data_IF_231609761351
#
_entry.id   IF_231609761351
#
_cell.length_a   1.000
_cell.length_b   1.000
_cell.length_c   1.000
_cell.angle_alpha   90.00
_cell.angle_beta   90.00
_cell.angle_gamma   90.00
#
_symmetry.space_group_name_H-M   'P 1'
#
loop_
_entity.id
_entity.type
_entity.pdbx_description
1 polymer ?
#
# COMPACT_ATOMS: atom_id res chain seq x y z
N UNK A 1 16.80 25.10 0.81
CA UNK A 1 15.35 23.71 1.17
C UNK A 1 14.30 24.47 2.16
N UNK A 2 13.44 24.70 1.37
CA UNK A 2 11.81 24.99 1.70
C UNK A 2 11.60 23.75 2.05
N UNK A 3 11.93 23.64 3.47
CA UNK A 3 12.20 22.24 4.08
C UNK A 3 10.54 22.45 5.37
N UNK A 4 9.04 22.32 5.18
CA UNK A 4 8.14 21.93 5.98
C UNK A 4 9.07 21.36 7.37
N UNK A 5 8.87 22.35 8.43
CA UNK A 5 9.39 21.50 10.42
C UNK A 5 8.39 20.93 10.43
N UNK A 6 7.74 19.77 9.73
CA UNK A 6 6.50 18.98 9.48
C UNK A 6 7.93 17.63 9.66
N UNK A 7 7.49 16.71 10.76
CA UNK A 7 8.22 15.23 10.88
C UNK A 7 7.51 14.68 10.45
N UNK A 8 8.09 14.09 9.13
CA UNK A 8 7.36 12.79 7.97
C UNK A 8 7.96 11.63 8.04
N UNK A 9 8.42 11.30 9.48
CA UNK A 9 9.11 9.85 10.00
C UNK A 9 8.72 8.63 9.29
N UNK A 10 7.71 8.43 9.32
CA UNK A 10 6.76 7.20 8.82
C UNK A 10 6.37 6.77 7.03
N UNK A 11 6.99 8.36 6.71
CA UNK A 11 6.53 7.98 5.38
C UNK A 11 7.41 7.44 4.40
N UNK A 12 8.18 6.70 4.74
CA UNK A 12 10.00 6.09 4.51
C UNK A 12 9.37 4.62 4.76
N UNK A 13 8.84 4.37 5.40
CA UNK A 13 8.39 2.61 6.37
C UNK A 13 7.17 2.91 5.72
N UNK A 14 6.04 3.38 5.47
CA UNK A 14 5.29 3.01 4.68
C UNK A 14 5.79 2.78 3.21
N UNK A 15 6.21 3.35 2.23
CA UNK A 15 6.79 3.15 0.82
C UNK A 15 6.98 2.16 1.22
N UNK A 16 8.10 1.52 1.80
CA UNK A 16 8.38 0.43 1.93
C UNK A 16 7.53 -0.95 2.65
N UNK A 17 6.38 -0.52 3.10
CA UNK A 17 5.58 -1.75 3.52
C UNK A 17 4.61 -1.93 2.29
N UNK A 18 4.12 -1.04 1.37
CA UNK A 18 2.96 -0.71 0.66
C UNK A 18 3.94 -1.43 -0.88
N UNK A 19 5.38 -1.23 -0.92
CA UNK A 19 5.93 -1.80 -1.70
C UNK A 19 6.45 -3.78 -1.28
N UNK A 20 6.41 -4.19 -0.38
CA UNK A 20 6.60 -5.35 0.00
C UNK A 20 5.13 -5.99 -0.46
N UNK A 21 3.79 -5.46 0.01
CA UNK A 21 2.46 -5.42 -0.42
C UNK A 21 2.37 -5.63 -1.52
N UNK A 22 2.68 -4.81 -2.37
CA UNK A 22 2.77 -4.77 -3.81
C UNK A 22 3.39 -6.33 -4.57
N UNK A 23 4.54 -6.08 -4.10
CA UNK A 23 5.11 -7.74 -4.25
C UNK A 23 4.89 -8.85 -3.86
N UNK A 24 3.85 -9.14 -2.92
CA UNK A 24 3.20 -9.62 -2.64
C UNK A 24 1.84 -9.92 -3.72
N UNK A 25 1.36 -9.10 -3.96
CA UNK A 25 0.21 -9.55 -5.14
C UNK A 25 0.48 -9.64 -6.01
N UNK A 26 1.72 -9.02 -6.74
CA UNK A 26 2.21 -9.55 -7.93
C UNK A 26 2.99 -10.69 -8.21
N UNK A 27 3.34 -11.48 -6.97
CA UNK A 27 3.41 -13.03 -7.34
C UNK A 27 2.67 -13.56 -6.77
N UNK A 28 1.46 -13.40 -6.14
CA UNK A 28 0.10 -13.69 -5.98
C UNK A 28 -0.92 -14.13 -7.72
N UNK A 29 -0.35 -12.62 -8.22
CA UNK A 29 -1.35 -12.39 -9.41
C UNK A 29 -0.44 -13.55 -10.28
N UNK A 30 0.54 -13.61 -10.01
CA UNK A 30 1.73 -14.57 -11.27
C UNK A 30 1.65 -15.86 -10.86
N UNK A 31 1.21 -16.47 -10.12
CA UNK A 31 1.24 -17.82 -9.18
C UNK A 31 0.51 -17.80 -8.41
N UNK A 32 -0.45 -17.78 -8.09
CA UNK A 32 -1.83 -17.18 -6.81
C UNK A 32 -2.60 -18.77 -7.11
N UNK A 33 -2.99 -18.91 -8.24
CA UNK A 33 -3.31 -20.52 -8.37
C UNK A 33 -2.87 -21.69 -7.74
N UNK A 34 -1.56 -21.91 -7.63
CA UNK A 34 -0.75 -22.72 -7.21
C UNK A 34 -0.37 -22.93 -5.70
N UNK A 35 -0.97 -21.71 -4.95
CA UNK A 35 -0.83 -21.53 -3.48
C UNK A 35 -2.54 -22.23 -2.65
N UNK A 36 -1.62 -22.62 -1.55
CA UNK A 36 -3.35 -22.98 -0.93
C UNK A 36 -4.17 -22.29 -0.43
N UNK A 37 -5.51 -22.58 -0.75
CA UNK A 37 -6.46 -22.20 -0.81
C UNK A 37 -6.58 -20.78 0.32
N UNK A 38 -6.29 -21.04 1.30
CA UNK A 38 -5.88 -20.26 2.93
C UNK A 38 -4.88 -19.20 2.63
N UNK A 39 -4.14 -19.38 2.37
CA UNK A 39 -2.99 -18.77 1.96
C UNK A 39 -3.29 -17.21 1.17
N UNK A 40 -3.63 -17.93 0.09
CA UNK A 40 -4.26 -16.67 -0.65
C UNK A 40 -5.40 -15.76 -0.60
N UNK A 41 -6.05 -16.21 0.19
CA UNK A 41 -7.30 -15.41 0.92
C UNK A 41 -6.71 -14.78 1.86
N UNK A 42 -5.97 -15.20 2.79
CA UNK A 42 -5.35 -14.40 4.16
C UNK A 42 -4.27 -13.42 3.45
N UNK A 43 -3.68 -13.91 2.29
CA UNK A 43 -2.85 -12.18 2.40
C UNK A 43 -3.58 -11.33 1.19
N UNK A 44 -4.30 -12.16 0.30
CA UNK A 44 -5.15 -10.73 -0.47
C UNK A 44 -6.03 -10.11 0.79
N UNK A 45 -7.05 -10.58 1.78
CA UNK A 45 -7.66 -9.50 2.69
C UNK A 45 -6.54 -8.87 3.65
N UNK A 46 -5.26 -9.68 4.40
CA UNK A 46 -4.88 -9.44 5.05
C UNK A 46 -3.86 -8.00 4.47
N UNK A 47 -3.43 -8.55 3.54
CA UNK A 47 -2.57 -7.06 2.60
C UNK A 47 -3.30 -6.10 2.09
N UNK A 48 -4.28 -6.07 1.65
CA UNK A 48 -5.54 -5.06 1.88
C UNK A 48 -5.63 -4.17 3.03
N UNK A 49 -6.15 -5.10 3.97
CA UNK A 49 -6.20 -4.56 5.40
C UNK A 49 -5.39 -3.51 5.83
N UNK A 50 -3.83 -4.15 5.67
CA UNK A 50 -2.67 -3.77 6.35
C UNK A 50 -2.18 -2.36 5.60
N UNK A 51 -2.33 -2.35 4.44
CA UNK A 51 -2.18 -1.38 3.21
C UNK A 51 -3.48 -0.11 3.66
N UNK A 52 -4.32 -0.42 4.30
CA UNK A 52 -5.17 0.60 4.55
C UNK A 52 -5.02 1.22 5.39
N UNK A 53 -4.53 0.49 6.62
CA UNK A 53 -4.58 0.23 8.07
C UNK A 53 -3.32 1.36 8.17
N UNK A 54 -2.05 0.73 7.82
CA UNK A 54 -0.76 1.69 7.91
C UNK A 54 -0.94 3.01 7.13
N UNK A 55 -1.60 3.02 5.74
CA UNK A 55 -2.15 4.74 4.98
C UNK A 55 -3.07 5.04 6.45
N UNK A 56 -3.58 4.97 7.04
CA UNK A 56 -4.77 5.55 7.81
C UNK A 56 -3.77 5.65 9.09
N UNK A 57 -3.18 4.87 9.42
CA UNK A 57 -2.00 5.42 10.79
C UNK A 57 -1.28 6.39 10.76
N UNK A 58 -0.12 6.50 9.60
CA UNK A 58 0.97 7.08 9.08
C UNK A 58 -0.18 8.75 8.99
N UNK A 59 -1.25 8.88 8.03
CA UNK A 59 -2.33 9.87 8.19
C UNK A 59 -2.39 10.63 9.56
N UNK A 60 -2.70 9.61 10.58
CA UNK A 60 -3.27 10.08 11.65
C UNK A 60 -1.88 10.49 12.82
N UNK A 61 -0.98 9.58 12.16
CA UNK A 61 0.48 10.19 13.71
C UNK A 61 1.22 11.05 12.88
N UNK A 62 1.33 11.26 11.81
CA UNK A 62 1.85 12.55 11.14
C UNK A 62 0.58 13.17 10.11
N UNK A 63 0.49 13.88 10.69
CA UNK A 63 -1.00 14.72 10.27
C UNK A 63 0.19 15.92 8.99
N UNK A 64 -0.98 15.69 7.99
CA UNK A 64 -0.84 16.66 6.30
C UNK A 64 -1.15 18.31 7.13
N UNK A 65 0.03 19.02 8.32
CA UNK A 65 -0.18 20.53 8.45
C UNK A 65 0.09 21.42 6.90
N UNK A 66 1.49 21.32 6.21
CA UNK A 66 1.87 22.09 5.24
C UNK A 66 1.08 21.47 4.12
N UNK A 67 1.36 22.68 2.88
CA UNK A 67 0.74 22.05 1.69
C UNK A 67 1.91 21.60 0.81
N UNK A 68 3.25 21.36 1.37
CA UNK A 68 4.15 21.16 0.89
C UNK A 68 4.61 19.29 1.26
N UNK A 69 3.89 19.50 2.14
CA UNK A 69 4.22 17.87 2.38
C UNK A 69 3.03 17.00 1.95
N UNK A 70 1.82 17.59 1.83
CA UNK A 70 0.53 17.24 0.92
C UNK A 70 0.94 17.05 -0.22
N UNK A 71 1.24 17.59 -1.21
CA UNK A 71 1.97 17.29 -2.07
C UNK A 71 3.05 16.57 -2.46
N UNK A 72 3.80 16.53 -1.28
CA UNK A 72 5.09 15.39 -1.49
C UNK A 72 4.13 13.80 -1.50
N UNK A 73 3.54 13.42 0.02
CA UNK A 73 2.24 12.68 -0.31
C UNK A 73 1.60 12.14 -1.39
N UNK A 74 1.21 12.85 -1.65
CA UNK A 74 0.60 13.09 -3.38
C UNK A 74 1.08 12.30 -4.35
N UNK A 75 2.43 12.52 -4.49
CA UNK A 75 3.19 12.37 -5.75
C UNK A 75 4.24 10.95 -5.34
N UNK A 76 4.00 10.63 -3.92
CA UNK A 76 5.11 9.52 -3.26
C UNK A 76 4.09 8.14 -2.91
N UNK A 77 3.28 8.50 -1.82
CA UNK A 77 2.63 7.46 -1.01
C UNK A 77 1.42 7.17 -1.90
N UNK A 78 0.66 8.15 -2.27
CA UNK A 78 -0.83 7.67 -2.76
C UNK A 78 -0.71 7.21 -4.02
N UNK A 79 0.63 6.99 -4.89
CA UNK A 79 0.52 6.50 -5.83
C UNK A 79 1.19 4.85 -5.89
N UNK A 80 2.15 4.70 -4.52
CA UNK A 80 2.66 3.34 -4.17
C UNK A 80 1.26 2.81 -3.92
N UNK A 81 0.26 3.55 -3.08
CA UNK A 81 -0.96 2.67 -2.38
C UNK A 81 -2.01 2.47 -3.34
N UNK A 82 -2.37 3.60 -4.80
CA UNK A 82 -3.00 2.80 -5.40
C UNK A 82 -2.27 1.69 -6.58
N UNK A 83 -0.81 1.71 -6.69
CA UNK A 83 -0.42 0.95 -7.62
C UNK A 83 -0.51 -0.63 -6.69
N UNK A 84 -0.33 -0.71 -5.18
CA UNK A 84 -0.75 -2.14 -4.53
C UNK A 84 -2.06 -2.21 -4.76
N UNK A 85 -2.89 -1.84 -4.72
CA UNK A 85 -4.43 -1.43 -4.96
C UNK A 85 -4.84 -2.11 -6.57
N UNK A 86 -4.13 -1.90 -7.75
CA UNK A 86 -4.14 -1.88 -8.82
C UNK A 86 -3.66 -3.68 -9.23
N UNK A 87 -3.01 -4.29 -8.48
CA UNK A 87 -2.35 -5.27 -8.26
C UNK A 87 -2.91 -6.03 -7.65
N UNK A 88 -3.78 -6.14 -6.72
CA UNK A 88 -4.71 -6.91 -5.89
C UNK A 88 -6.04 -7.00 -6.78
N UNK A 89 -6.41 -5.65 -7.39
CA UNK A 89 -7.38 -6.01 -8.02
C UNK A 89 -7.38 -7.28 -9.68
N UNK A 90 -5.99 -6.73 -10.27
CA UNK A 90 -5.51 -7.85 -10.91
C UNK A 90 -5.53 -9.11 -10.37
N UNK A 91 -5.05 -9.24 -9.48
CA UNK A 91 -4.91 -10.81 -8.80
C UNK A 91 -6.39 -11.53 -8.26
N UNK A 92 -7.22 -10.55 -7.84
CA UNK A 92 -8.58 -10.67 -7.86
C UNK A 92 -9.31 -11.15 -9.07
N UNK A 93 -9.12 -10.22 -9.73
CA UNK A 93 -9.70 -10.41 -11.27
C UNK A 93 -9.28 -11.93 -12.06
N UNK A 94 -7.61 -12.56 -11.93
CA UNK A 94 -7.18 -13.39 -12.28
C UNK A 94 -8.12 -15.01 -11.78
N UNK A 95 -8.24 -14.71 -10.47
CA UNK A 95 -9.19 -15.57 -9.25
C UNK A 95 -10.08 -15.89 -9.41
N UNK A 96 -11.31 -15.01 -10.33
CA UNK A 96 -12.36 -14.70 -10.41
C UNK A 96 -13.72 -14.35 -9.31
N UNK A 97 -12.85 -13.52 -8.66
CA UNK A 97 -13.34 -12.69 -7.37
C UNK A 97 -13.41 -11.25 -7.61
N UNK A 98 -13.85 -10.83 -8.95
CA UNK A 98 -14.57 -9.32 -8.95
C UNK A 98 -15.54 -10.20 -10.21
#
# INVERSE_FOLDING_TARGET
MIGSGDPTPYDFYLLGLLGVIALIFVAGAISGTSWAPGVALGLRRGGTIVAICALAAVMLLTPTRSGSVGAGRMITVFPAFVLAMIVFAVWSWRAGRI
#
